data_IF_921074753012
#
_entry.id   IF_921074753012
#
_cell.length_a   1.000
_cell.length_b   1.000
_cell.length_c   1.000
_cell.angle_alpha   90.00
_cell.angle_beta   90.00
_cell.angle_gamma   90.00
#
_symmetry.space_group_name_H-M   'P 1'
#
loop_
_entity.id
_entity.type
_entity.pdbx_description
1 polymer ?
#
# COMPACT_ATOMS: atom_id res chain seq x y z
N UNK A 1 -15.05 -27.44 -43.85
CA UNK A 1 -14.45 -27.16 -42.56
C UNK A 1 -14.54 -26.07 -42.24
N UNK A 2 -15.28 -25.51 -41.06
CA UNK A 2 -15.27 -23.94 -40.98
C UNK A 2 -13.51 -23.58 -40.43
N UNK A 3 -12.86 -22.63 -40.98
CA UNK A 3 -11.76 -22.19 -40.71
C UNK A 3 -11.06 -21.44 -39.61
N UNK A 4 -10.36 -21.52 -38.43
CA UNK A 4 -9.92 -21.03 -37.67
C UNK A 4 -9.75 -19.46 -37.50
N UNK A 5 -10.23 -19.00 -38.36
CA UNK A 5 -10.08 -16.97 -38.89
C UNK A 5 -11.18 -16.47 -37.47
N UNK A 6 -12.57 -16.80 -36.32
CA UNK A 6 -12.96 -16.58 -35.50
C UNK A 6 -11.89 -16.24 -33.84
N UNK A 7 -10.92 -15.81 -34.06
CA UNK A 7 -10.25 -15.67 -33.23
C UNK A 7 -9.08 -14.32 -33.04
N UNK A 8 -9.64 -13.27 -32.11
CA UNK A 8 -9.15 -12.21 -31.81
C UNK A 8 -9.41 -11.58 -33.12
N UNK A 9 -10.93 -10.47 -33.08
CA UNK A 9 -11.53 -9.10 -32.92
C UNK A 9 -11.81 -8.72 -31.53
N UNK A 10 -10.46 -8.98 -30.72
CA UNK A 10 -10.85 -8.14 -29.22
C UNK A 10 -10.65 -6.77 -29.53
N UNK A 11 -11.85 -6.00 -29.61
CA UNK A 11 -12.02 -4.61 -29.85
C UNK A 11 -11.17 -3.98 -28.03
N UNK A 12 -10.05 -3.45 -28.27
CA UNK A 12 -9.58 -2.97 -26.81
C UNK A 12 -10.56 -2.23 -25.89
N UNK A 13 -10.88 -2.83 -24.71
CA UNK A 13 -11.42 -2.77 -23.68
C UNK A 13 -11.04 -1.06 -23.03
N UNK A 14 -11.45 -0.43 -23.19
CA UNK A 14 -11.34 0.78 -23.20
C UNK A 14 -12.06 1.18 -21.55
N UNK A 15 -10.89 0.77 -20.58
CA UNK A 15 -11.46 1.21 -19.12
C UNK A 15 -11.41 2.54 -18.89
N UNK A 16 -12.16 2.74 -18.10
CA UNK A 16 -12.98 4.51 -18.25
C UNK A 16 -11.65 4.79 -17.00
N UNK A 17 -11.64 5.89 -16.83
CA UNK A 17 -10.90 6.59 -16.01
C UNK A 17 -10.96 6.55 -14.25
N UNK A 18 -12.62 6.48 -14.34
CA UNK A 18 -13.24 6.29 -12.82
C UNK A 18 -12.85 4.53 -12.41
N UNK A 19 -13.09 3.82 -13.29
CA UNK A 19 -12.61 2.65 -13.07
C UNK A 19 -11.05 2.31 -12.83
N UNK A 20 -10.28 2.80 -13.25
CA UNK A 20 -9.27 3.10 -12.80
C UNK A 20 -8.77 3.53 -11.66
N UNK A 21 -9.09 5.23 -11.11
CA UNK A 21 -9.15 5.40 -10.21
C UNK A 21 -9.54 4.23 -8.72
N UNK A 22 -10.59 3.72 -8.92
CA UNK A 22 -11.43 2.97 -8.09
C UNK A 22 -10.40 1.77 -7.79
N UNK A 23 -9.90 1.11 -8.56
CA UNK A 23 -9.08 -0.01 -8.54
C UNK A 23 -7.48 0.52 -7.61
N UNK A 24 -7.10 1.61 -8.22
CA UNK A 24 -5.88 1.89 -7.69
C UNK A 24 -5.93 2.47 -6.03
N UNK A 25 -7.37 2.96 -5.62
CA UNK A 25 -7.75 3.32 -4.66
C UNK A 25 -7.73 1.98 -3.69
N UNK A 26 -8.77 1.01 -4.24
CA UNK A 26 -8.36 -0.16 -3.45
C UNK A 26 -6.85 -0.90 -3.00
N UNK A 27 -5.88 -0.43 -3.99
CA UNK A 27 -4.60 -1.08 -4.17
C UNK A 27 -4.19 0.17 -2.81
N UNK A 28 -4.29 1.25 -2.91
CA UNK A 28 -3.66 1.72 -1.66
C UNK A 28 -4.38 1.76 -0.59
N UNK A 29 -5.38 1.19 -0.41
CA UNK A 29 -5.87 1.06 0.90
C UNK A 29 -5.33 -0.40 1.73
N UNK A 30 -5.10 -1.14 0.85
CA UNK A 30 -4.49 -2.38 0.90
C UNK A 30 -2.73 -1.96 1.32
N UNK A 31 -2.23 -1.30 0.34
CA UNK A 31 -0.92 -0.96 1.41
C UNK A 31 -0.58 -0.11 2.70
N UNK A 32 -1.91 0.58 2.45
CA UNK A 32 -1.98 1.58 4.06
C UNK A 32 -1.99 0.44 5.03
N UNK A 33 -3.05 -0.84 4.74
CA UNK A 33 -2.81 -1.72 5.69
C UNK A 33 -1.53 -2.52 6.37
N UNK A 34 -0.92 -2.89 5.24
CA UNK A 34 0.23 -3.59 5.22
C UNK A 34 1.12 -2.94 5.81
N UNK A 35 1.40 -1.57 5.54
CA UNK A 35 2.42 -0.16 6.46
C UNK A 35 1.96 -0.52 7.89
N UNK A 36 0.63 -0.40 8.20
CA UNK A 36 0.40 -0.31 9.69
C UNK A 36 0.43 -1.51 10.21
N UNK A 37 0.57 -2.74 9.38
CA UNK A 37 0.46 -4.10 10.28
C UNK A 37 2.32 -4.36 10.18
N UNK A 38 3.14 -3.64 9.24
CA UNK A 38 4.44 -3.51 10.08
C UNK A 38 4.91 -2.93 10.44
N UNK A 39 4.39 -1.64 10.95
CA UNK A 39 4.46 -0.80 12.11
C UNK A 39 4.56 -1.42 13.23
N UNK A 40 2.86 -1.86 13.53
CA UNK A 40 2.57 -2.87 14.68
C UNK A 40 3.48 -3.69 15.39
N UNK A 41 4.12 -4.61 14.48
CA UNK A 41 5.22 -5.16 14.47
C UNK A 41 6.28 -5.21 14.77
N UNK A 42 6.80 -4.02 14.12
CA UNK A 42 7.97 -3.14 14.85
C UNK A 42 7.87 -2.35 16.19
N UNK A 43 7.05 -2.01 16.08
CA UNK A 43 6.71 -1.30 17.52
C UNK A 43 6.66 -2.68 18.61
N UNK A 44 6.15 -4.07 18.29
CA UNK A 44 6.31 -4.95 19.54
C UNK A 44 7.71 -5.18 19.63
N UNK A 45 8.30 -5.53 18.62
CA UNK A 45 10.31 -6.35 18.53
C UNK A 45 10.79 -5.28 19.19
N UNK A 46 10.41 -4.08 19.43
CA UNK A 46 11.30 -2.91 19.88
C UNK A 46 11.05 -2.58 21.45
N UNK A 47 9.52 -3.00 21.69
CA UNK A 47 9.35 -3.58 23.27
C UNK A 47 9.79 -4.41 23.74
N UNK A 48 9.81 -5.80 22.89
CA UNK A 48 10.34 -7.09 23.98
C UNK A 48 12.02 -6.82 23.74
N UNK A 49 12.39 -5.65 23.19
CA UNK A 49 14.13 -5.97 22.94
C UNK A 49 14.46 -4.89 24.35
N UNK A 50 13.50 -4.27 24.38
CA UNK A 50 13.70 -3.64 25.95
C UNK A 50 13.48 -4.67 27.12
N UNK A 51 12.17 -4.60 27.59
CA UNK A 51 11.90 -5.94 28.14
C UNK A 51 12.76 -7.34 28.81
N UNK A 52 13.47 -7.29 27.39
CA UNK A 52 14.67 -8.74 27.15
C UNK A 52 16.02 -8.34 27.79
N UNK A 53 16.17 -6.34 27.78
CA UNK A 53 17.17 -6.19 28.54
C UNK A 53 18.43 -6.19 27.69
N UNK A 54 17.81 -5.88 25.89
CA UNK A 54 19.07 -5.96 24.66
C UNK A 54 20.03 -4.98 25.15
N UNK A 55 21.12 -5.07 24.47
CA UNK A 55 22.42 -3.91 23.86
C UNK A 55 21.68 -2.90 23.36
N UNK A 56 22.23 -1.44 23.88
CA UNK A 56 21.52 -0.71 23.27
C UNK A 56 21.93 -0.31 21.61
N UNK A 57 22.66 -0.99 21.33
CA UNK A 57 22.75 -0.75 19.74
C UNK A 57 21.80 -1.52 18.92
N UNK A 58 21.31 -2.95 19.53
CA UNK A 58 20.37 -3.50 19.15
C UNK A 58 18.92 -2.75 18.93
N UNK A 59 18.55 -2.37 21.01
CA UNK A 59 17.46 -1.35 21.05
C UNK A 59 17.36 0.03 20.02
N UNK A 60 18.56 0.50 19.67
CA UNK A 60 18.47 1.63 18.61
C UNK A 60 18.22 1.29 17.08
N UNK A 61 18.67 -0.03 16.83
CA UNK A 61 18.33 -0.50 15.48
C UNK A 61 16.86 -1.48 15.06
N UNK A 62 16.52 -1.24 15.95
CA UNK A 62 14.94 -2.03 16.34
C UNK A 62 13.96 -0.45 16.43
N UNK A 63 14.42 0.74 16.52
CA UNK A 63 13.78 1.64 16.34
C UNK A 63 13.69 2.50 15.70
N UNK A 64 15.44 2.43 15.18
CA UNK A 64 15.10 2.71 13.54
C UNK A 64 14.33 1.91 12.73
N UNK A 65 14.02 0.65 12.61
CA UNK A 65 13.37 0.02 12.23
C UNK A 65 11.53 0.45 11.86
N UNK A 66 11.61 0.27 13.45
CA UNK A 66 9.65 1.63 14.33
C UNK A 66 9.64 2.73 13.01
N UNK A 67 10.38 3.22 13.13
CA UNK A 67 10.80 4.74 12.74
C UNK A 67 10.62 5.27 10.94
N UNK A 68 11.42 3.89 10.09
CA UNK A 68 11.15 3.61 9.06
C UNK A 68 9.27 3.18 8.65
N UNK A 69 9.00 2.39 9.39
CA UNK A 69 7.72 1.62 9.22
C UNK A 69 6.55 2.61 9.39
N UNK A 70 7.38 3.87 10.55
CA UNK A 70 6.09 4.81 10.71
C UNK A 70 6.25 6.12 9.18
N UNK A 71 7.78 6.08 8.99
CA UNK A 71 7.44 6.79 7.68
C UNK A 71 6.48 6.27 6.30
N UNK A 72 7.14 5.10 5.88
CA UNK A 72 6.19 4.30 5.02
C UNK A 72 4.74 4.24 5.09
N UNK A 73 3.78 4.12 6.38
CA UNK A 73 3.01 4.27 6.74
C UNK A 73 2.46 5.73 6.27
N UNK A 74 3.06 6.74 7.13
CA UNK A 74 2.98 8.08 6.46
C UNK A 74 2.88 8.22 4.69
N UNK A 75 3.76 7.79 4.17
CA UNK A 75 3.48 7.81 2.93
C UNK A 75 2.46 7.22 2.11
N UNK A 76 2.57 6.13 2.35
CA UNK A 76 1.25 5.09 1.89
C UNK A 76 0.02 6.18 2.20
N UNK A 77 -0.29 6.49 3.08
CA UNK A 77 -1.63 7.53 3.33
C UNK A 77 -1.58 8.83 2.65
N UNK A 78 -0.53 9.39 2.14
CA UNK A 78 -0.37 10.73 1.61
C UNK A 78 -0.91 9.81 0.09
N UNK A 79 -0.08 9.10 -0.29
CA UNK A 79 -1.03 8.56 -1.57
C UNK A 79 -2.39 8.47 -1.90
N UNK A 80 -2.75 7.20 -0.87
CA UNK A 80 -3.98 7.23 -0.90
C UNK A 80 -4.88 8.66 -0.93
N UNK A 81 -4.95 8.96 -0.28
CA UNK A 81 -5.44 10.68 0.21
C UNK A 81 -5.85 11.20 -1.18
N UNK A 82 -4.43 11.12 -1.68
CA UNK A 82 -4.25 11.84 -3.24
C UNK A 82 -5.47 11.40 -4.38
N UNK A 83 -5.52 9.75 -4.34
CA UNK A 83 -6.10 9.73 -5.18
C UNK A 83 -7.90 9.41 -4.57
N UNK A 84 -8.34 9.52 -3.58
CA UNK A 84 -9.10 10.21 -3.10
C UNK A 84 -9.48 11.40 -3.74
N UNK A 85 -8.72 12.06 -3.27
CA UNK A 85 -9.23 14.12 -3.98
C UNK A 85 -9.16 13.98 -5.35
N UNK A 86 -8.90 12.93 -6.08
CA UNK A 86 -8.86 13.01 -7.30
C UNK A 86 -9.55 12.33 -7.93
N UNK A 87 -10.81 11.37 -7.23
CA UNK A 87 -11.97 10.66 -6.92
C UNK A 87 -13.16 11.65 -6.93
N UNK A 88 -12.74 12.61 -5.75
CA UNK A 88 -13.49 13.90 -5.55
C UNK A 88 -13.98 14.80 -7.08
N UNK A 89 -12.48 15.25 -6.94
CA UNK A 89 -12.44 15.74 -7.95
C UNK A 89 -13.35 15.69 -9.83
N UNK A 90 -13.65 14.26 -9.42
CA UNK A 90 -14.55 13.67 -10.60
C UNK A 90 -15.72 13.41 -10.62
N UNK A 91 -16.67 13.92 -9.30
CA UNK A 91 -17.47 13.87 -8.76
C UNK A 91 -18.38 15.16 -9.09
N UNK A 92 -17.57 16.22 -9.69
CA UNK A 92 -18.00 17.27 -9.24
C UNK A 92 -18.40 18.02 -10.63
#
# INVERSE_FOLDING_TARGET
MPTLTQINTLEPVTISEHTQLAWALEQAEQIVGNAAYALSWAHELAGDAIDAGEPIEVRRDLWGAEDDAALQLALAKKDRDAIKERILAQAQ
#
